data_IF_156887546974
#
_entry.id   IF_156887546974
#
_cell.length_a   1.000
_cell.length_b   1.000
_cell.length_c   1.000
_cell.angle_alpha   90.00
_cell.angle_beta   90.00
_cell.angle_gamma   90.00
#
_symmetry.space_group_name_H-M   'P 1'
#
loop_
_entity.id
_entity.type
_entity.pdbx_description
1 polymer ?
#
# COMPACT_ATOMS: atom_id res chain seq x y z
N UNK A 1 -15.92 0.17 -39.13
CA UNK A 1 -14.62 0.67 -40.25
C UNK A 1 -14.07 1.77 -40.14
N UNK A 2 -13.07 2.46 -39.89
CA UNK A 2 -11.09 1.47 -40.66
C UNK A 2 -10.31 1.24 -39.29
N UNK A 3 -9.63 0.04 -40.30
CA UNK A 3 -8.29 -0.58 -39.56
C UNK A 3 -7.42 -0.02 -40.45
N UNK A 4 -6.54 0.32 -39.58
CA UNK A 4 -5.05 0.00 -40.63
C UNK A 4 -4.28 1.02 -41.36
N UNK A 5 -3.34 1.70 -40.98
CA UNK A 5 -1.96 1.62 -41.29
C UNK A 5 -0.66 2.31 -41.00
N UNK A 6 0.87 2.56 -40.31
CA UNK A 6 1.77 1.03 -41.50
C UNK A 6 3.03 1.73 -40.07
N UNK A 7 3.25 0.84 -39.37
CA UNK A 7 4.73 0.94 -38.62
C UNK A 7 5.96 1.33 -39.45
N UNK A 8 6.72 1.78 -38.38
CA UNK A 8 8.37 1.94 -38.71
C UNK A 8 9.09 2.16 -37.43
N UNK A 9 9.44 1.20 -36.93
CA UNK A 9 10.95 0.59 -35.96
C UNK A 9 12.26 0.95 -36.66
N UNK A 10 13.00 1.89 -36.69
CA UNK A 10 14.28 1.95 -37.22
C UNK A 10 15.32 0.87 -36.55
N UNK A 11 16.12 0.71 -37.28
CA UNK A 11 17.24 -0.66 -36.91
C UNK A 11 18.35 0.20 -35.86
N UNK A 12 18.80 -0.54 -34.94
CA UNK A 12 20.15 -0.02 -34.10
C UNK A 12 21.07 -0.76 -34.69
N UNK A 13 22.06 -0.50 -35.10
CA UNK A 13 23.28 -0.56 -35.66
C UNK A 13 24.48 -1.46 -34.87
N UNK A 14 25.04 -2.50 -35.10
CA UNK A 14 25.93 -3.61 -34.37
C UNK A 14 27.18 -2.26 -34.15
N UNK A 15 27.77 -2.39 -32.39
CA UNK A 15 29.02 -1.98 -32.46
C UNK A 15 29.57 -3.25 -32.24
N UNK A 16 30.79 -3.07 -32.95
CA UNK A 16 32.12 -4.49 -32.67
C UNK A 16 32.72 -3.51 -31.22
N UNK A 17 33.02 -5.17 -30.33
CA UNK A 17 33.65 -4.79 -28.82
C UNK A 17 34.95 -4.35 -29.51
N UNK A 18 36.03 -3.37 -29.39
CA UNK A 18 37.52 -3.58 -29.22
C UNK A 18 38.17 -4.26 -27.65
N UNK A 19 38.55 -5.05 -27.85
CA UNK A 19 39.37 -6.17 -26.94
C UNK A 19 40.63 -5.27 -26.65
N UNK A 20 40.98 -4.19 -26.11
CA UNK A 20 42.54 -3.54 -25.54
C UNK A 20 42.41 -2.48 -24.94
N UNK A 21 41.88 -2.56 -23.53
CA UNK A 21 42.52 -2.17 -22.28
C UNK A 21 43.00 -2.45 -21.05
N UNK A 22 43.89 -1.64 -20.12
CA UNK A 22 44.58 -2.64 -19.31
C UNK A 22 43.36 -2.48 -18.14
N UNK A 23 43.79 -3.37 -17.05
CA UNK A 23 43.22 -3.87 -16.20
C UNK A 23 43.28 -2.66 -15.18
N UNK A 24 42.42 -2.35 -14.69
CA UNK A 24 42.25 -1.53 -12.96
C UNK A 24 42.13 -2.20 -12.52
N UNK A 25 42.47 -2.08 -11.00
CA UNK A 25 42.28 -3.27 -10.05
C UNK A 25 40.86 -2.28 -9.23
N UNK A 26 39.70 -3.46 -9.48
CA UNK A 26 38.36 -2.80 -8.70
C UNK A 26 38.86 -2.69 -7.27
N UNK A 27 38.95 -1.72 -6.35
CA UNK A 27 39.07 -1.62 -5.00
C UNK A 27 37.66 -2.69 -4.45
N UNK A 28 37.76 -3.25 -3.47
CA UNK A 28 36.73 -3.81 -3.15
C UNK A 28 35.15 -3.29 -2.56
N UNK A 29 34.37 -3.81 -3.43
CA UNK A 29 32.79 -2.88 -2.87
C UNK A 29 32.70 -3.37 -1.74
N UNK A 30 32.48 -1.79 -0.84
CA UNK A 30 32.20 -2.25 0.39
C UNK A 30 31.48 -2.73 1.15
N UNK A 31 31.16 -4.06 2.00
CA UNK A 31 30.05 -4.76 2.10
C UNK A 31 28.79 -3.99 2.25
N UNK A 32 27.74 -4.20 1.75
CA UNK A 32 26.28 -3.45 1.88
C UNK A 32 25.72 -3.94 3.22
N UNK A 33 25.48 -3.39 4.19
CA UNK A 33 25.05 -3.97 5.44
C UNK A 33 23.59 -4.62 5.27
N UNK A 34 23.45 -5.79 5.21
CA UNK A 34 22.75 -6.78 4.67
C UNK A 34 21.57 -6.46 5.45
N UNK A 35 21.69 -5.77 6.89
CA UNK A 35 20.36 -6.00 7.63
C UNK A 35 19.36 -5.27 7.58
N UNK A 36 18.13 -5.23 7.86
CA UNK A 36 17.01 -4.47 7.62
C UNK A 36 17.38 -3.07 8.37
N UNK A 37 16.88 -1.91 7.90
CA UNK A 37 16.68 -0.66 8.37
C UNK A 37 15.81 -0.55 9.68
N UNK A 38 16.66 0.07 10.37
CA UNK A 38 15.58 -0.02 11.96
C UNK A 38 14.83 1.30 11.72
N UNK A 39 13.29 0.96 11.30
CA UNK A 39 12.83 1.97 11.00
C UNK A 39 11.95 3.12 12.18
N UNK A 40 12.76 2.54 13.49
CA UNK A 40 12.85 4.03 14.44
C UNK A 40 13.89 4.61 14.35
N UNK A 41 14.97 4.28 13.91
CA UNK A 41 15.95 5.17 13.21
C UNK A 41 15.55 6.44 11.78
N UNK A 42 15.08 5.65 11.12
CA UNK A 42 14.10 6.06 9.82
C UNK A 42 13.17 7.34 10.09
N UNK A 43 12.63 7.04 11.76
CA UNK A 43 11.34 7.86 12.11
C UNK A 43 11.75 8.97 13.15
N UNK A 44 13.13 8.84 13.37
CA UNK A 44 14.14 9.78 14.49
C UNK A 44 13.78 11.31 13.84
N UNK A 45 14.00 11.36 12.96
CA UNK A 45 13.77 13.09 12.54
C UNK A 45 12.58 14.05 12.64
N UNK A 46 11.25 12.94 12.50
CA UNK A 46 10.01 12.97 12.76
C UNK A 46 9.06 12.54 14.05
N UNK A 47 10.19 11.90 14.89
CA UNK A 47 9.58 11.74 16.07
C UNK A 47 8.14 12.56 16.73
N UNK A 48 8.53 14.19 16.88
CA UNK A 48 7.88 15.03 17.56
C UNK A 48 6.47 15.01 16.38
N UNK A 49 6.81 14.76 15.31
CA UNK A 49 5.25 15.10 14.31
C UNK A 49 4.79 14.29 14.36
N UNK A 50 5.17 12.52 14.95
CA UNK A 50 4.30 11.63 14.60
C UNK A 50 3.55 11.34 16.45
N UNK A 51 4.30 11.89 17.73
CA UNK A 51 3.54 12.22 18.83
C UNK A 51 2.41 13.21 18.88
N UNK A 52 2.24 14.33 17.98
CA UNK A 52 1.60 15.41 17.42
C UNK A 52 0.21 14.81 16.73
N UNK A 53 0.00 13.73 15.79
CA UNK A 53 -0.32 13.02 15.22
C UNK A 53 -0.73 12.37 15.62
N UNK A 54 -0.11 11.55 16.68
CA UNK A 54 -1.17 10.36 17.78
C UNK A 54 -2.09 11.22 18.81
N UNK A 55 -1.23 12.19 19.16
CA UNK A 55 -2.60 13.53 19.87
C UNK A 55 -3.63 13.52 19.45
N UNK A 56 -3.21 13.98 17.90
CA UNK A 56 -4.83 13.98 17.06
C UNK A 56 -5.79 13.28 16.97
N UNK A 57 -5.09 12.04 16.53
CA UNK A 57 -6.06 10.85 16.54
C UNK A 57 -7.06 10.54 17.66
N UNK A 58 -6.16 10.25 18.42
CA UNK A 58 -6.93 10.45 20.25
C UNK A 58 -7.59 11.28 20.78
N UNK A 59 -7.70 12.39 19.88
CA UNK A 59 -8.53 13.69 20.15
C UNK A 59 -9.87 13.08 20.33
N UNK A 60 -10.45 12.80 21.37
CA UNK A 60 -11.90 12.28 21.36
C UNK A 60 -12.77 12.92 21.87
N UNK A 61 -13.87 13.63 21.46
CA UNK A 61 -14.85 14.50 21.86
C UNK A 61 -15.49 13.66 23.16
N UNK A 62 -15.03 14.16 24.25
CA UNK A 62 -16.21 14.01 25.74
C UNK A 62 -17.75 14.04 25.36
N UNK A 63 -17.87 14.49 24.59
CA UNK A 63 -19.30 13.91 24.22
C UNK A 63 -20.22 13.02 23.26
N UNK A 64 -18.73 12.26 22.93
CA UNK A 64 -18.82 11.01 21.75
C UNK A 64 -19.78 10.18 22.81
N UNK A 65 -20.64 9.39 21.82
CA UNK A 65 -21.08 8.00 22.48
C UNK A 65 -19.84 7.03 22.86
N UNK A 66 -19.93 6.83 24.68
CA UNK A 66 -18.76 5.89 24.99
C UNK A 66 -18.31 5.35 24.25
N UNK A 67 -19.27 4.09 23.91
CA UNK A 67 -18.80 2.76 23.23
C UNK A 67 -18.37 3.15 22.11
N UNK A 68 -18.22 4.16 21.09
CA UNK A 68 -17.60 4.84 19.74
C UNK A 68 -15.92 5.22 20.27
N UNK A 69 -16.67 5.88 21.57
CA UNK A 69 -14.51 6.80 22.00
C UNK A 69 -14.04 5.23 21.98
N UNK A 70 -14.30 4.32 23.26
CA UNK A 70 -13.47 3.48 23.51
C UNK A 70 -13.21 2.44 22.32
N UNK A 71 -14.17 2.16 21.81
CA UNK A 71 -13.77 1.36 19.95
C UNK A 71 -12.46 2.02 18.97
N UNK A 72 -12.74 3.10 19.11
CA UNK A 72 -11.81 4.33 18.50
C UNK A 72 -10.74 4.52 19.01
N UNK A 73 -10.26 4.59 20.72
CA UNK A 73 -9.17 4.69 21.41
C UNK A 73 -8.29 3.07 20.98
N UNK A 74 -9.33 2.17 21.34
CA UNK A 74 -8.59 0.68 20.78
C UNK A 74 -8.36 0.51 19.90
N UNK A 75 -8.63 1.02 18.31
CA UNK A 75 -8.54 0.49 17.46
C UNK A 75 -6.87 1.67 16.66
N UNK A 76 -7.39 2.70 17.27
CA UNK A 76 -5.92 3.98 17.28
C UNK A 76 -5.01 3.46 18.01
N UNK A 77 -5.19 2.81 18.98
CA UNK A 77 -3.92 2.12 19.95
C UNK A 77 -3.72 0.63 20.01
N UNK A 78 -4.09 0.22 18.80
CA UNK A 78 -4.08 -1.39 18.37
C UNK A 78 -2.44 -1.51 17.43
N UNK A 79 -2.03 -0.15 17.58
CA UNK A 79 -0.71 -0.19 16.63
C UNK A 79 -0.74 -0.10 15.09
N UNK A 80 0.47 -0.32 14.53
CA UNK A 80 0.77 0.33 13.26
C UNK A 80 1.84 1.27 13.26
N UNK A 81 2.98 1.03 12.07
CA UNK A 81 4.16 1.33 11.47
C UNK A 81 4.10 2.66 11.14
N UNK A 82 2.48 3.46 11.09
CA UNK A 82 2.67 4.80 11.04
C UNK A 82 3.09 5.46 9.97
N UNK A 83 3.13 4.28 8.64
CA UNK A 83 3.79 4.91 7.29
C UNK A 83 3.68 5.94 6.64
N UNK A 84 1.97 6.09 6.94
CA UNK A 84 1.04 7.04 5.68
C UNK A 84 1.86 8.60 6.69
N UNK A 85 1.35 8.35 7.75
CA UNK A 85 1.82 9.63 8.46
C UNK A 85 3.48 10.35 8.56
N UNK A 86 4.10 9.26 8.70
CA UNK A 86 5.75 9.48 8.39
C UNK A 86 6.08 9.98 7.27
N UNK A 87 5.46 9.45 5.81
CA UNK A 87 5.42 10.18 4.59
C UNK A 87 5.11 11.71 4.38
N UNK A 88 3.77 11.78 4.70
CA UNK A 88 3.57 13.21 5.35
C UNK A 88 4.29 14.04 5.85
N UNK A 89 4.96 13.69 6.79
CA UNK A 89 5.68 14.66 7.82
C UNK A 89 7.25 14.72 7.04
N UNK A 90 7.93 13.82 6.65
CA UNK A 90 9.00 13.64 5.94
C UNK A 90 9.12 14.36 4.47
N UNK A 91 8.38 14.52 4.23
CA UNK A 91 8.14 14.50 2.34
C UNK A 91 7.82 16.79 2.74
N UNK A 92 6.77 16.99 4.12
CA UNK A 92 6.73 18.37 4.04
C UNK A 92 8.34 19.11 4.65
N UNK A 93 9.41 17.92 5.14
CA UNK A 93 10.47 18.99 6.13
C UNK A 93 11.44 18.82 4.96
N UNK A 94 11.56 18.13 3.59
CA UNK A 94 12.51 17.85 3.15
C UNK A 94 13.17 19.48 2.01
N UNK A 95 12.53 20.13 2.66
CA UNK A 95 12.70 21.36 1.75
C UNK A 95 13.08 22.78 2.95
N UNK A 96 13.36 21.47 3.93
CA UNK A 96 13.64 22.73 5.54
C UNK A 96 12.65 22.30 6.57
N UNK A 97 13.26 23.04 7.87
CA UNK A 97 12.83 22.61 9.31
C UNK A 97 11.52 23.53 9.35
N UNK A 98 10.03 23.01 8.91
CA UNK A 98 8.81 23.40 9.27
C UNK A 98 8.23 23.50 10.61
N UNK A 99 8.81 22.65 11.50
CA UNK A 99 8.58 22.22 13.08
C UNK A 99 8.25 23.20 13.81
N UNK A 100 7.20 23.88 14.58
CA UNK A 100 6.78 24.87 15.50
C UNK A 100 5.87 25.71 14.55
N UNK A 101 5.69 25.57 13.04
CA UNK A 101 5.22 26.72 12.14
C UNK A 101 3.61 26.66 12.09
N UNK A 102 3.28 27.25 11.08
CA UNK A 102 1.28 26.91 11.57
C UNK A 102 0.99 26.51 10.21
N UNK A 103 2.37 25.93 9.21
CA UNK A 103 1.87 24.98 8.28
C UNK A 103 1.89 23.91 8.46
N UNK A 104 3.32 23.95 9.64
CA UNK A 104 3.15 22.24 9.97
C UNK A 104 2.41 21.47 10.90
N UNK A 105 1.44 22.76 11.39
CA UNK A 105 0.09 22.25 12.11
C UNK A 105 -0.96 21.77 10.87
N UNK A 106 -0.56 22.23 9.77
CA UNK A 106 -1.88 21.73 8.92
C UNK A 106 -1.38 20.44 8.13
N UNK A 107 0.24 20.39 8.00
CA UNK A 107 0.91 19.15 7.85
C UNK A 107 0.44 17.63 8.70
N UNK A 108 0.73 18.18 10.52
CA UNK A 108 0.20 17.52 10.83
C UNK A 108 -1.64 17.19 10.84
N UNK A 109 -2.68 17.84 10.46
CA UNK A 109 -3.59 17.80 10.13
C UNK A 109 -4.19 16.81 8.90
N UNK A 110 -3.42 17.13 8.20
CA UNK A 110 -3.22 16.06 6.94
C UNK A 110 -3.11 14.89 7.22
N UNK A 111 -1.85 14.72 7.79
CA UNK A 111 -1.01 12.95 8.43
C UNK A 111 -2.39 12.41 9.31
N UNK A 112 -2.42 12.96 10.23
CA UNK A 112 -3.89 12.21 10.76
C UNK A 112 -5.31 12.44 9.75
N UNK A 113 -5.53 12.95 9.09
CA UNK A 113 -6.64 12.76 8.44
C UNK A 113 -6.29 11.83 7.26
N UNK A 114 -5.42 11.30 6.66
CA UNK A 114 -4.78 10.22 5.80
C UNK A 114 -4.70 9.35 6.76
N UNK A 115 -4.30 8.83 7.94
CA UNK A 115 -4.76 7.33 8.83
C UNK A 115 -5.67 7.66 9.18
N UNK A 116 -6.61 8.33 9.67
CA UNK A 116 -7.90 8.61 10.11
C UNK A 116 -8.60 7.97 9.16
N UNK A 117 -8.82 8.30 7.28
CA UNK A 117 -9.44 7.97 6.13
C UNK A 117 -8.99 6.27 6.55
N UNK A 118 -7.60 5.96 6.08
CA UNK A 118 -7.02 4.85 6.17
C UNK A 118 -7.72 3.67 7.32
N UNK A 119 -7.67 3.96 8.50
CA UNK A 119 -8.59 3.50 9.47
C UNK A 119 -10.11 3.18 9.24
N UNK A 120 -10.75 4.64 8.79
CA UNK A 120 -12.09 3.74 8.24
C UNK A 120 -12.12 2.98 7.61
N UNK A 121 -11.50 2.75 6.50
CA UNK A 121 -11.52 1.81 5.63
C UNK A 121 -11.24 0.23 5.99
N UNK A 122 -10.54 0.46 6.93
CA UNK A 122 -10.03 -0.87 7.74
C UNK A 122 -11.43 -1.50 8.53
N UNK A 123 -11.91 -0.22 9.49
CA UNK A 123 -13.44 -0.65 9.47
C UNK A 123 -14.22 -1.11 9.22
N UNK A 124 -14.67 -0.65 8.17
CA UNK A 124 -15.75 -1.14 6.65
C UNK A 124 -15.22 -2.48 6.52
N UNK A 125 -14.01 -2.59 5.80
CA UNK A 125 -13.23 -3.71 5.38
C UNK A 125 -13.66 -5.05 6.27
N UNK A 126 -13.68 -4.22 7.63
CA UNK A 126 -14.04 -5.97 8.55
C UNK A 126 -15.32 -6.74 8.70
N UNK A 127 -16.64 -5.33 8.12
CA UNK A 127 -17.97 -5.47 8.07
C UNK A 127 -18.29 -6.36 6.80
N UNK A 128 -17.52 -5.92 5.38
CA UNK A 128 -17.69 -6.33 4.00
C UNK A 128 -17.43 -7.35 4.03
N UNK A 129 -16.09 -8.22 4.87
CA UNK A 129 -15.22 -9.85 4.41
C UNK A 129 -15.50 -10.04 5.47
N UNK A 130 -16.33 -9.86 6.80
CA UNK A 130 -16.92 -10.78 7.77
C UNK A 130 -15.71 -10.68 8.50
N UNK A 131 -14.70 -10.38 8.82
CA UNK A 131 -13.77 -10.53 9.69
C UNK A 131 -14.28 -10.27 10.90
N UNK A 132 -13.51 -11.40 12.24
CA UNK A 132 -13.88 -11.31 13.84
C UNK A 132 -12.77 -10.82 14.53
N UNK A 133 -11.57 -10.73 13.62
CA UNK A 133 -10.01 -10.48 14.02
C UNK A 133 -9.03 -9.61 13.49
N UNK A 134 -8.51 -8.71 13.75
CA UNK A 134 -7.44 -8.22 12.68
C UNK A 134 -6.33 -7.55 13.87
N UNK A 135 -5.13 -8.13 13.51
CA UNK A 135 -3.81 -8.41 14.10
C UNK A 135 -3.85 -9.21 15.35
N UNK A 136 -4.42 -10.17 15.23
CA UNK A 136 -4.67 -10.90 16.81
C UNK A 136 -5.54 -10.76 17.78
N UNK A 137 -5.95 -8.88 17.39
CA UNK A 137 -7.23 -8.44 17.94
C UNK A 137 -8.53 -8.35 17.53
N UNK A 138 -9.79 -8.84 18.56
CA UNK A 138 -11.19 -8.56 17.98
C UNK A 138 -11.12 -7.50 17.39
N UNK A 139 -12.05 -7.67 16.04
CA UNK A 139 -12.79 -6.18 15.21
C UNK A 139 -13.57 -5.77 16.26
N UNK A 140 -14.25 -4.79 15.28
CA UNK A 140 -15.38 -4.23 15.69
C UNK A 140 -16.84 -4.83 15.22
N UNK A 141 -16.83 -5.33 14.33
CA UNK A 141 -17.73 -6.64 13.76
C UNK A 141 -17.75 -7.96 14.42
N UNK A 142 -17.06 -7.96 14.81
CA UNK A 142 -16.62 -9.08 16.08
C UNK A 142 -17.69 -8.72 17.54
N UNK A 143 -17.55 -7.78 18.15
CA UNK A 143 -18.57 -7.27 18.86
C UNK A 143 -19.54 -6.78 19.06
N UNK A 144 -19.98 -5.60 17.75
CA UNK A 144 -20.77 -5.36 17.52
C UNK A 144 -21.53 -5.63 16.41
N UNK A 145 -23.22 -4.60 15.99
CA UNK A 145 -23.42 -5.33 14.81
C UNK A 145 -23.17 -4.82 13.76
N UNK A 146 -23.07 -5.09 12.45
CA UNK A 146 -23.03 -4.89 10.95
C UNK A 146 -22.70 -3.70 10.66
N UNK A 147 -24.72 -2.95 11.14
CA UNK A 147 -24.73 -1.83 11.04
C UNK A 147 -24.27 -0.50 11.69
N UNK A 148 -24.06 -1.36 13.27
CA UNK A 148 -23.03 -0.32 14.16
C UNK A 148 -21.86 -0.14 14.29
N UNK A 149 -20.88 -1.36 13.47
CA UNK A 149 -19.87 -1.07 12.91
C UNK A 149 -20.17 0.01 11.66
N UNK A 150 -20.79 -0.11 10.35
CA UNK A 150 -20.96 0.99 9.32
C UNK A 150 -20.99 2.32 9.93
N UNK A 151 -21.56 2.22 11.24
CA UNK A 151 -21.77 3.92 11.47
C UNK A 151 -20.79 4.22 11.98
N UNK A 152 -20.24 3.18 12.98
CA UNK A 152 -18.35 3.93 13.17
C UNK A 152 -17.39 4.07 12.25
N UNK A 153 -17.23 3.42 11.08
CA UNK A 153 -16.53 4.13 10.13
C UNK A 153 -17.54 5.43 9.54
N UNK A 154 -18.49 5.36 9.28
CA UNK A 154 -19.09 6.99 8.98
C UNK A 154 -18.69 7.77 9.70
N UNK A 155 -18.65 7.39 11.17
CA UNK A 155 -17.90 8.88 12.22
C UNK A 155 -16.87 9.02 11.50
N UNK A 156 -15.35 7.69 12.10
CA UNK A 156 -13.99 8.29 10.97
C UNK A 156 -13.99 8.79 10.02
N UNK A 157 -14.73 8.38 8.89
CA UNK A 157 -14.87 9.22 7.65
C UNK A 157 -15.20 10.69 7.93
N UNK A 158 -16.52 11.19 8.62
CA UNK A 158 -16.22 12.81 9.19
C UNK A 158 -15.44 13.18 10.05
N UNK A 159 -14.54 12.02 10.56
CA UNK A 159 -13.62 12.70 11.63
C UNK A 159 -12.39 13.12 10.48
N UNK A 160 -12.13 11.74 9.54
CA UNK A 160 -11.15 12.09 8.32
C UNK A 160 -11.10 13.33 7.54
N UNK A 161 -12.44 13.74 7.17
CA UNK A 161 -12.78 15.18 6.65
C UNK A 161 -12.55 15.87 7.28
N UNK A 162 -12.83 16.36 8.45
CA UNK A 162 -12.64 17.21 9.30
C UNK A 162 -11.09 17.49 9.91
N UNK A 163 -10.58 16.55 10.08
CA UNK A 163 -8.90 16.75 9.55
C UNK A 163 -8.39 17.41 8.50
N UNK A 164 -8.84 17.05 7.43
CA UNK A 164 -8.65 17.42 5.85
C UNK A 164 -8.88 19.02 5.99
N UNK A 165 -10.17 19.08 6.47
CA UNK A 165 -10.52 21.29 6.55
C UNK A 165 -9.64 21.67 7.33
N UNK A 166 -9.40 21.13 8.52
CA UNK A 166 -8.53 21.96 9.64
C UNK A 166 -7.01 22.56 8.57
N UNK A 167 -7.15 21.85 7.46
CA UNK A 167 -5.63 21.99 6.93
C UNK A 167 -5.94 23.64 6.21
N UNK A 168 -6.72 24.27 5.84
CA UNK A 168 -7.33 25.68 5.71
C UNK A 168 -6.98 25.30 4.32
N UNK A 169 -6.71 24.39 3.24
CA UNK A 169 -5.88 24.41 2.17
C UNK A 169 -7.05 24.01 1.23
N UNK A 170 -8.01 24.34 0.00
CA UNK A 170 -8.70 23.51 -0.60
C UNK A 170 -7.99 23.06 -1.68
N UNK A 171 -6.64 22.67 -2.17
CA UNK A 171 -6.06 21.66 -3.14
C UNK A 171 -6.14 20.51 -1.80
N UNK A 172 -5.97 20.62 -0.88
CA UNK A 172 -5.70 19.38 0.16
C UNK A 172 -7.27 18.80 0.24
N UNK A 173 -7.89 19.68 0.45
CA UNK A 173 -9.15 18.95 0.97
C UNK A 173 -9.88 18.44 -0.30
N UNK A 174 -9.76 19.26 -2.11
CA UNK A 174 -10.03 18.53 -2.93
C UNK A 174 -9.40 17.11 -2.85
N UNK A 175 -8.03 17.06 -3.06
CA UNK A 175 -7.65 15.84 -3.04
C UNK A 175 -7.76 14.52 -2.08
N UNK A 176 -8.07 14.60 -0.53
CA UNK A 176 -8.94 14.01 0.31
C UNK A 176 -10.09 13.69 -0.77
N UNK A 177 -10.82 14.30 -1.06
CA UNK A 177 -12.23 13.98 -1.63
C UNK A 177 -11.83 13.25 -2.88
N UNK A 178 -10.76 12.94 -4.04
CA UNK A 178 -10.97 12.67 -4.71
C UNK A 178 -10.24 11.29 -4.44
N UNK A 179 -9.14 11.30 -3.61
CA UNK A 179 -8.75 10.12 -3.06
C UNK A 179 -9.95 9.03 -2.37
N UNK A 180 -10.85 9.64 -1.37
CA UNK A 180 -11.98 9.19 -0.96
C UNK A 180 -12.78 8.12 -2.16
N UNK A 181 -13.16 9.24 -3.48
CA UNK A 181 -13.84 8.27 -4.69
C UNK A 181 -13.27 7.71 -5.29
N UNK A 182 -11.84 7.22 -5.31
CA UNK A 182 -10.70 6.47 -5.51
C UNK A 182 -10.72 5.36 -4.82
N UNK A 183 -10.47 5.76 -3.41
CA UNK A 183 -10.85 4.09 -2.57
C UNK A 183 -12.67 3.36 -3.00
N UNK A 184 -13.61 3.96 -2.94
CA UNK A 184 -14.60 3.36 -2.60
C UNK A 184 -15.05 2.95 -4.34
N UNK A 185 -14.34 3.51 -5.23
CA UNK A 185 -15.15 2.70 -6.68
C UNK A 185 -14.06 1.54 -6.59
N UNK A 186 -12.46 1.69 -6.22
CA UNK A 186 -11.95 0.46 -5.79
C UNK A 186 -12.44 -1.04 -5.46
N UNK A 187 -12.91 -0.36 -4.67
CA UNK A 187 -13.59 -1.11 -3.05
C UNK A 187 -14.74 -1.64 -4.14
N UNK A 188 -15.64 -1.36 -4.90
CA UNK A 188 -16.70 -1.68 -5.72
C UNK A 188 -16.36 -2.44 -6.30
N UNK A 189 -15.27 -2.06 -7.64
CA UNK A 189 -14.72 -2.99 -8.27
C UNK A 189 -14.29 -4.61 -7.93
N UNK A 190 -13.98 -4.41 -6.56
CA UNK A 190 -12.92 -5.56 -6.23
C UNK A 190 -14.55 -6.86 -5.33
N UNK A 191 -15.38 -5.84 -5.12
CA UNK A 191 -16.69 -6.90 -5.05
C UNK A 191 -17.26 -7.47 -6.04
N UNK A 192 -17.08 -6.60 -7.14
CA UNK A 192 -17.36 -7.46 -8.77
C UNK A 192 -16.61 -8.34 -9.42
N UNK A 193 -15.65 -8.12 -9.03
CA UNK A 193 -14.26 -8.80 -9.50
C UNK A 193 -13.95 -10.39 -8.76
N UNK A 194 -14.35 -10.07 -7.85
CA UNK A 194 -14.48 -11.26 -6.50
C UNK A 194 -14.62 -12.93 -7.53
N UNK A 195 -13.64 -13.92 -7.54
CA UNK A 195 -13.83 -15.22 -7.72
C UNK A 195 -13.94 -15.61 -9.03
N UNK A 196 -13.57 -13.88 -10.17
CA UNK A 196 -13.21 -14.11 -11.63
C UNK A 196 -11.64 -14.19 -11.75
N UNK A 197 -11.74 -15.49 -11.93
CA UNK A 197 -10.10 -16.00 -12.44
C UNK A 197 -9.44 -15.53 -13.78
N UNK A 198 -10.81 -15.02 -14.63
CA UNK A 198 -10.41 -14.92 -16.13
C UNK A 198 -9.90 -13.23 -16.20
N UNK A 199 -10.29 -12.51 -15.10
CA UNK A 199 -9.69 -10.94 -15.39
C UNK A 199 -8.02 -10.67 -15.55
N UNK A 200 -8.28 -9.40 -16.18
CA UNK A 200 -7.12 -8.79 -16.54
C UNK A 200 -6.51 -8.58 -15.77
N UNK A 201 -4.98 -8.53 -15.82
CA UNK A 201 -3.70 -7.98 -14.49
C UNK A 201 -4.09 -6.77 -14.08
N UNK A 202 -4.14 -5.82 -15.22
CA UNK A 202 -4.59 -4.41 -15.32
C UNK A 202 -5.70 -4.36 -14.26
N UNK A 203 -6.33 -4.73 -13.63
CA UNK A 203 -7.59 -4.63 -12.66
C UNK A 203 -6.42 -4.88 -11.27
N UNK A 204 -5.63 -5.71 -11.26
CA UNK A 204 -4.97 -5.78 -10.08
C UNK A 204 -4.08 -4.44 -9.55
N UNK A 205 -3.57 -4.18 -10.64
CA UNK A 205 -2.80 -2.43 -10.40
C UNK A 205 -3.82 -1.38 -10.19
N UNK A 206 -4.80 -1.51 -11.10
CA UNK A 206 -5.98 -0.53 -10.62
C UNK A 206 -6.31 -0.29 -9.28
N UNK A 207 -6.69 -1.79 -8.18
CA UNK A 207 -7.35 -1.97 -7.39
C UNK A 207 -5.75 -1.25 -6.08
N UNK A 208 -5.04 -2.14 -6.33
CA UNK A 208 -3.44 -1.70 -5.58
C UNK A 208 -3.33 -0.37 -5.80
N UNK A 209 -3.91 0.04 -6.24
CA UNK A 209 -3.29 1.92 -6.72
C UNK A 209 -4.54 2.44 -5.59
N UNK A 210 -5.90 1.87 -6.05
CA UNK A 210 -7.21 2.80 -5.24
C UNK A 210 -7.04 2.63 -3.99
N UNK A 211 -7.33 0.98 -3.08
CA UNK A 211 -6.85 0.81 -2.07
C UNK A 211 -5.97 1.49 -1.02
N UNK A 212 -4.44 1.22 -1.63
CA UNK A 212 -2.99 1.53 -1.14
C UNK A 212 -2.57 2.81 -1.58
N UNK A 213 -1.98 2.79 -2.48
CA UNK A 213 -1.27 3.68 -3.02
C UNK A 213 -1.66 5.49 -3.26
N UNK A 214 -3.04 5.41 -3.42
CA UNK A 214 -4.06 6.57 -3.17
C UNK A 214 -3.41 7.22 -1.66
N UNK A 215 -3.75 6.43 -0.88
CA UNK A 215 -2.88 6.92 0.18
C UNK A 215 -1.86 7.93 0.31
N UNK A 216 -0.89 7.04 0.07
CA UNK A 216 0.46 7.36 0.09
C UNK A 216 0.59 8.80 -1.00
N UNK A 217 0.42 8.47 -1.88
CA UNK A 217 -0.17 9.97 -2.93
C UNK A 217 -1.00 11.14 -2.21
N UNK A 218 -1.82 10.84 -1.77
CA UNK A 218 -2.11 12.15 -0.84
C UNK A 218 -1.64 12.55 0.17
N UNK A 219 -0.71 11.97 0.90
CA UNK A 219 0.42 11.66 2.18
C UNK A 219 1.25 12.88 1.54
N UNK A 220 1.60 12.49 0.80
CA UNK A 220 3.05 13.00 0.20
C UNK A 220 2.49 14.32 -0.47
N UNK A 221 1.89 14.17 -1.58
CA UNK A 221 1.49 15.37 -2.48
C UNK A 221 0.51 16.84 -1.34
N UNK A 222 -0.50 15.97 -0.21
CA UNK A 222 -0.68 16.89 0.35
C UNK A 222 0.32 18.09 1.00
N UNK A 223 1.18 17.30 1.62
CA UNK A 223 2.71 17.89 2.31
C UNK A 223 3.44 18.52 1.28
N UNK A 224 3.62 18.58 0.23
CA UNK A 224 4.44 18.83 -0.56
C UNK A 224 3.75 20.67 -1.33
N UNK A 225 2.17 20.57 -1.28
CA UNK A 225 1.04 21.47 -1.19
C UNK A 225 1.24 22.48 0.16
N UNK A 226 1.21 21.90 1.51
CA UNK A 226 1.21 22.48 2.74
C UNK A 226 2.71 22.77 2.89
N UNK A 227 3.25 22.74 2.13
CA UNK A 227 5.26 23.11 2.49
C UNK A 227 5.05 24.64 1.57
N UNK A 228 4.22 24.72 0.22
CA UNK A 228 4.75 25.25 -0.67
C UNK A 228 5.58 25.48 -1.56
N UNK A 229 6.10 23.98 -2.01
CA UNK A 229 6.66 23.63 -2.75
C UNK A 229 6.64 23.61 -4.16
N UNK A 230 7.29 24.12 -5.12
CA UNK A 230 6.89 24.39 -6.63
C UNK A 230 6.57 22.87 -7.65
N UNK A 231 5.61 23.13 -8.38
CA UNK A 231 4.63 22.12 -8.79
C UNK A 231 5.32 21.03 -9.70
N UNK A 232 6.20 21.12 -9.62
CA UNK A 232 7.60 20.24 -10.06
C UNK A 232 8.02 19.11 -9.05
N UNK A 233 7.91 20.12 -7.88
CA UNK A 233 8.50 18.67 -6.27
C UNK A 233 7.10 18.56 -5.94
N UNK A 234 6.27 19.16 -6.02
CA UNK A 234 5.11 18.45 -5.92
C UNK A 234 4.56 17.39 -6.62
N UNK A 235 4.60 16.90 -8.09
CA UNK A 235 4.41 16.15 -8.81
C UNK A 235 5.12 15.15 -8.58
N UNK A 236 6.87 15.47 -8.31
CA UNK A 236 7.80 14.36 -7.67
C UNK A 236 7.33 13.55 -6.43
N UNK A 237 6.84 14.14 -5.69
CA UNK A 237 6.33 13.82 -4.42
C UNK A 237 5.47 12.91 -4.87
N UNK A 238 4.21 13.51 -5.43
CA UNK A 238 3.15 12.22 -5.89
C UNK A 238 3.29 10.92 -6.37
N UNK A 239 4.57 11.05 -7.39
CA UNK A 239 4.91 9.95 -7.91
C UNK A 239 5.94 9.10 -6.79
N UNK A 240 6.47 9.86 -6.07
CA UNK A 240 7.25 8.77 -5.01
C UNK A 240 5.99 8.20 -4.08
N UNK A 241 5.00 8.92 -3.99
CA UNK A 241 3.86 7.79 -2.87
C UNK A 241 3.19 6.84 -4.01
N UNK A 242 3.01 7.32 -5.11
CA UNK A 242 2.31 6.23 -6.06
C UNK A 242 3.34 5.10 -6.34
N UNK A 243 4.55 5.17 -6.50
CA UNK A 243 5.86 4.67 -6.76
C UNK A 243 5.94 3.45 -5.12
N UNK A 244 6.15 4.11 -4.13
CA UNK A 244 6.01 3.64 -2.90
C UNK A 244 5.01 2.24 -2.51
N UNK A 245 4.09 3.12 -2.39
CA UNK A 245 2.54 2.64 -2.65
C UNK A 245 2.17 1.26 -3.33
N UNK A 246 2.78 1.40 -4.25
CA UNK A 246 2.61 0.14 -5.39
C UNK A 246 3.47 -1.11 -4.86
N UNK A 247 4.73 -0.65 -4.83
CA UNK A 247 5.83 -2.06 -4.13
C UNK A 247 5.29 -2.13 -2.80
N UNK A 248 4.50 -0.91 -1.71
CA UNK A 248 4.04 -1.32 -0.66
C UNK A 248 3.47 -2.78 -0.52
N UNK A 249 2.33 -2.33 -1.33
CA UNK A 249 1.31 -3.45 -1.69
C UNK A 249 1.60 -4.58 -2.40
N UNK A 250 3.10 -4.47 -3.57
CA UNK A 250 3.02 -6.05 -4.08
C UNK A 250 3.77 -6.77 -3.27
N UNK A 251 4.50 -6.15 -2.25
CA UNK A 251 5.19 -6.79 -1.32
C UNK A 251 4.71 -7.38 -0.28
N UNK A 252 3.27 -7.01 0.63
CA UNK A 252 2.34 -7.23 1.38
C UNK A 252 1.31 -8.47 0.22
N UNK A 253 1.24 -8.09 -0.39
CA UNK A 253 0.49 -9.39 -1.55
C UNK A 253 1.81 -10.54 -1.48
N UNK A 254 2.58 -10.45 -1.76
CA UNK A 254 3.92 -11.71 -1.33
C UNK A 254 3.78 -12.63 0.18
N UNK A 255 3.93 -11.62 1.18
CA UNK A 255 3.68 -12.29 2.51
C UNK A 255 2.33 -12.70 2.64
N UNK A 256 1.54 -12.45 1.98
CA UNK A 256 0.15 -13.19 1.96
C UNK A 256 0.37 -14.77 1.75
N UNK A 257 1.20 -15.29 0.73
CA UNK A 257 1.59 -16.76 0.38
C UNK A 257 2.66 -16.93 1.22
N UNK A 258 3.92 -16.35 1.44
CA UNK A 258 5.32 -16.91 1.96
C UNK A 258 5.26 -16.48 3.66
N UNK A 259 4.39 -16.29 4.39
CA UNK A 259 4.71 -15.82 5.76
C UNK A 259 3.99 -16.91 6.44
N UNK A 260 4.25 -17.47 7.45
CA UNK A 260 3.87 -18.81 8.33
C UNK A 260 3.19 -18.35 9.42
N UNK A 261 2.05 -19.40 9.26
CA UNK A 261 0.54 -19.07 9.69
C UNK A 261 0.67 -18.56 11.01
N UNK A 262 1.96 -18.58 11.71
CA UNK A 262 1.68 -18.10 13.12
C UNK A 262 2.36 -16.68 13.18
N UNK A 263 3.03 -16.01 12.42
CA UNK A 263 2.95 -14.47 12.09
C UNK A 263 2.14 -13.68 11.40
N UNK A 264 1.26 -14.55 10.05
CA UNK A 264 0.56 -13.64 9.58
C UNK A 264 -0.87 -13.88 10.29
N UNK A 265 -1.19 -14.90 11.60
CA UNK A 265 -2.49 -14.59 11.96
C UNK A 265 -3.66 -15.10 11.20
N UNK A 266 -3.72 -15.97 10.04
CA UNK A 266 -4.41 -16.17 9.12
C UNK A 266 -3.82 -17.28 8.03
N UNK A 267 -3.91 -18.41 7.50
CA UNK A 267 -3.13 -19.59 6.60
C UNK A 267 -3.00 -18.88 5.43
N UNK A 268 -1.94 -18.94 4.95
CA UNK A 268 -1.18 -18.54 3.79
C UNK A 268 -2.04 -18.94 2.24
N UNK A 269 -1.66 -17.70 1.76
CA UNK A 269 -3.01 -17.05 0.92
C UNK A 269 -4.67 -17.31 1.20
N UNK A 270 -4.31 -16.38 2.16
CA UNK A 270 -5.77 -16.17 2.15
C UNK A 270 -6.70 -14.96 1.29
N UNK A 271 -5.88 -14.30 0.40
CA UNK A 271 -6.44 -13.46 -0.26
C UNK A 271 -6.98 -14.23 -1.61
N UNK A 272 -6.22 -14.78 -2.04
CA UNK A 272 -7.08 -16.23 -3.19
C UNK A 272 -7.23 -17.18 -2.61
N UNK A 273 -7.93 -17.67 -1.15
CA UNK A 273 -8.76 -18.45 -0.61
C UNK A 273 -10.31 -17.43 -0.77
N UNK A 274 -10.20 -16.00 -0.40
CA UNK A 274 -11.21 -15.67 -0.51
C UNK A 274 -11.62 -14.74 -2.48
N UNK A 275 -11.31 -15.15 -3.03
CA UNK A 275 -10.72 -15.29 -4.58
C UNK A 275 -10.51 -13.64 -4.98
N UNK A 276 -9.57 -13.34 -4.13
CA UNK A 276 -9.12 -11.95 -4.78
C UNK A 276 -7.74 -12.41 -4.87
N UNK A 277 -7.45 -12.28 -6.70
CA UNK A 277 -6.30 -12.39 -7.26
C UNK A 277 -5.32 -11.28 -7.20
N UNK A 278 -3.72 -11.81 -6.60
CA UNK A 278 -2.82 -10.73 -6.09
C UNK A 278 -1.79 -11.12 -7.09
N UNK A 279 -0.45 -10.40 -7.63
CA UNK A 279 0.45 -10.52 -8.37
C UNK A 279 1.21 -11.56 -8.19
N UNK A 280 1.70 -12.60 -7.29
CA UNK A 280 2.29 -13.78 -7.28
C UNK A 280 1.27 -14.98 -8.09
N UNK A 281 0.08 -14.75 -8.01
CA UNK A 281 -0.81 -15.51 -8.83
C UNK A 281 -1.18 -14.94 -10.47
N UNK A 282 -0.76 -13.78 -10.94
CA UNK A 282 -0.47 -13.56 -12.29
C UNK A 282 1.02 -13.80 -12.64
N UNK A 283 1.52 -13.79 -12.33
CA UNK A 283 2.80 -14.34 -12.39
C UNK A 283 3.00 -15.85 -12.67
N UNK A 284 2.11 -16.80 -11.52
CA UNK A 284 2.18 -17.96 -11.77
C UNK A 284 1.62 -18.63 -12.72
N UNK A 285 0.11 -18.00 -13.22
CA UNK A 285 -0.77 -18.04 -14.09
C UNK A 285 -0.13 -17.96 -15.92
N UNK A 286 0.48 -17.19 -15.59
CA UNK A 286 1.54 -16.96 -17.21
C UNK A 286 2.66 -17.97 -17.25
N UNK A 287 3.34 -18.47 -16.19
CA UNK A 287 4.24 -19.28 -16.19
C UNK A 287 3.55 -20.49 -16.02
N UNK A 288 2.19 -20.74 -16.58
CA UNK A 288 1.86 -22.36 -15.90
C UNK A 288 2.11 -23.09 -17.52
N UNK A 289 2.13 -24.38 -17.33
CA UNK A 289 2.34 -25.12 -18.75
C UNK A 289 1.15 -25.43 -19.39
N UNK A 290 -0.46 -25.09 -18.50
CA UNK A 290 -1.64 -24.88 -18.69
C UNK A 290 -2.51 -24.14 -18.62
N UNK A 291 -2.37 -22.66 -18.62
CA UNK A 291 -2.97 -21.63 -17.69
C UNK A 291 -4.53 -21.69 -17.99
N UNK A 292 -5.31 -21.79 -18.94
CA UNK A 292 -6.79 -22.28 -19.33
C UNK A 292 -7.11 -23.29 -18.63
N UNK A 293 -6.75 -24.91 -17.96
CA UNK A 293 -6.94 -25.53 -17.49
C UNK A 293 -6.85 -25.34 -15.88
N UNK A 294 -5.82 -24.61 -15.68
CA UNK A 294 -6.12 -24.55 -14.02
C UNK A 294 -6.90 -23.30 -13.54
N UNK A 295 -7.65 -22.39 -14.70
CA UNK A 295 -8.62 -21.30 -14.75
C UNK A 295 -10.15 -21.94 -14.79
N UNK A 296 -10.08 -23.48 -15.57
CA UNK A 296 -11.13 -24.17 -15.28
C UNK A 296 -11.34 -25.06 -13.83
N UNK A 297 -10.02 -25.36 -13.40
CA UNK A 297 -10.09 -26.03 -11.78
C UNK A 297 -10.31 -25.09 -10.90
N UNK A 298 -10.24 -23.87 -10.80
CA UNK A 298 -10.56 -22.83 -9.98
C UNK A 298 -11.93 -22.51 -10.18
N UNK A 299 -12.50 -22.61 -11.68
CA UNK A 299 -13.61 -22.14 -11.74
C UNK A 299 -14.79 -23.45 -11.36
N UNK A 300 -14.06 -24.93 -11.65
CA UNK A 300 -14.85 -25.74 -10.70
C UNK A 300 -15.37 -26.17 -9.49
N UNK A 301 -13.93 -25.40 -8.72
CA UNK A 301 -14.06 -25.92 -7.49
C UNK A 301 -14.57 -24.81 -6.73
N UNK A 302 -14.53 -23.63 -7.17
CA UNK A 302 -15.36 -22.99 -6.06
C UNK A 302 -17.18 -23.08 -7.03
N UNK A 303 -17.52 -23.43 -8.09
CA UNK A 303 -19.13 -24.03 -7.91
C UNK A 303 -19.24 -25.11 -7.03
N UNK A 304 -18.64 -26.09 -6.99
CA UNK A 304 -18.68 -27.07 -5.74
C UNK A 304 -18.96 -26.66 -4.21
N UNK A 305 -18.22 -25.51 -4.03
CA UNK A 305 -18.03 -24.94 -2.92
C UNK A 305 -19.16 -24.22 -2.23
N UNK A 306 -19.79 -23.53 -3.48
CA UNK A 306 -21.05 -22.78 -3.83
C UNK A 306 -22.12 -23.68 -3.55
N UNK A 307 -22.32 -25.16 -4.07
CA UNK A 307 -23.11 -26.14 -4.70
C UNK A 307 -23.25 -26.89 -2.78
N UNK A 308 -22.04 -26.66 -1.76
CA UNK A 308 -21.92 -27.03 -0.13
C UNK A 308 -20.72 -27.36 0.16
N UNK A 309 -19.49 -28.01 -0.91
CA UNK A 309 -18.89 -28.70 -0.61
C UNK A 309 -17.48 -28.11 -0.64
N UNK A 310 -17.37 -27.02 0.11
CA UNK A 310 -16.11 -26.52 0.49
C UNK A 310 -14.49 -26.85 0.86
N UNK A 311 -14.63 -28.48 1.39
CA UNK A 311 -13.30 -28.67 1.16
C UNK A 311 -12.63 -28.89 -0.24
N UNK A 312 -13.33 -29.13 -1.51
CA UNK A 312 -12.41 -29.08 -2.49
C UNK A 312 -12.30 -27.68 -2.99
N UNK A 313 -12.62 -26.75 -2.32
CA UNK A 313 -12.31 -25.49 -2.81
C UNK A 313 -10.86 -25.16 -1.65
N UNK A 314 -11.08 -25.47 -0.53
CA UNK A 314 -9.68 -25.56 0.88
C UNK A 314 -8.76 -26.10 0.27
N UNK A 315 -9.10 -27.62 -0.48
CA UNK A 315 -8.08 -28.37 -1.53
C UNK A 315 -7.60 -27.88 -2.44
N UNK A 316 -7.90 -27.20 -3.28
CA UNK A 316 -7.66 -26.83 -4.16
C UNK A 316 -7.10 -25.53 -3.86
N UNK A 317 -7.05 -24.84 -3.66
CA UNK A 317 -6.22 -23.40 -2.79
C UNK A 317 -5.28 -23.80 -2.70
N UNK A 318 -5.29 -24.62 -1.08
CA UNK A 318 -4.33 -25.56 -0.34
C UNK A 318 -3.11 -25.82 -1.84
N UNK A 319 -3.31 -26.96 -2.83
CA UNK A 319 -2.36 -27.05 -3.56
C UNK A 319 -1.92 -26.00 -4.53
N UNK A 320 -2.98 -25.20 -5.02
CA UNK A 320 -2.36 -23.89 -5.64
C UNK A 320 -1.29 -23.26 -4.75
N UNK A 321 -1.61 -22.59 -3.82
CA UNK A 321 -0.26 -22.15 -2.88
C UNK A 321 0.93 -22.86 -2.48
N UNK A 322 0.77 -24.22 -2.99
CA UNK A 322 2.08 -24.65 -2.28
C UNK A 322 3.04 -24.31 -3.60
N UNK A 323 2.35 -24.83 -5.09
CA UNK A 323 2.69 -24.65 -6.28
C UNK A 323 3.25 -23.44 -6.36
N UNK A 324 2.88 -22.25 -6.34
CA UNK A 324 3.26 -21.21 -6.68
C UNK A 324 4.12 -20.85 -5.78
N UNK A 325 4.08 -21.51 -4.48
CA UNK A 325 5.52 -20.55 -3.57
C UNK A 325 6.33 -21.00 -4.20
N UNK A 326 6.51 -22.60 -4.86
CA UNK A 326 7.34 -23.41 -5.04
C UNK A 326 7.96 -22.86 -6.55
N UNK A 327 7.09 -21.61 -7.11
CA UNK A 327 7.78 -21.22 -8.88
C UNK A 327 8.07 -19.76 -8.66
N UNK A 328 9.21 -19.50 -9.97
CA UNK A 328 9.10 -18.47 -10.24
C UNK A 328 8.64 -17.23 -9.72
N UNK A 329 7.55 -17.22 -9.98
CA UNK A 329 6.32 -16.20 -9.56
C UNK A 329 6.36 -15.11 -8.45
N UNK A 330 6.82 -15.29 -7.40
CA UNK A 330 7.19 -15.16 -6.57
C UNK A 330 8.15 -13.75 -6.26
N UNK A 331 9.11 -14.48 -6.79
CA UNK A 331 10.45 -13.71 -7.24
C UNK A 331 10.45 -13.03 -8.48
N UNK A 332 9.24 -13.51 -9.32
CA UNK A 332 8.82 -12.01 -10.31
C UNK A 332 8.43 -10.73 -9.82
N UNK A 333 6.98 -11.48 -9.59
CA UNK A 333 6.63 -10.09 -8.13
C UNK A 333 7.09 -9.08 -7.58
N UNK A 334 8.41 -9.81 -6.63
CA UNK A 334 9.26 -8.88 -6.10
C UNK A 334 10.35 -8.01 -6.63
N UNK A 335 10.89 -8.63 -7.84
CA UNK A 335 11.16 -8.15 -9.11
C UNK A 335 10.42 -6.78 -9.24
N UNK A 336 9.16 -6.86 -10.10
CA UNK A 336 8.54 -5.77 -10.01
C UNK A 336 7.92 -4.38 -9.00
N UNK A 337 8.30 -5.12 -7.81
CA UNK A 337 8.04 -4.12 -6.37
C UNK A 337 9.57 -3.53 -6.49
N UNK A 338 10.61 -4.31 -6.83
CA UNK A 338 11.50 -3.38 -6.96
C UNK A 338 12.13 -2.09 -7.74
N UNK A 339 11.15 -2.32 -9.21
CA UNK A 339 11.51 -1.58 -10.21
C UNK A 339 10.02 -0.38 -10.10
N UNK A 340 9.34 -0.52 -9.35
CA UNK A 340 8.48 0.55 -8.82
C UNK A 340 9.44 1.02 -7.55
N UNK A 341 9.96 0.71 -6.66
CA UNK A 341 10.92 1.28 -6.07
C UNK A 341 12.23 2.09 -6.60
N UNK A 342 12.50 1.68 -7.23
CA UNK A 342 13.76 2.34 -8.20
C UNK A 342 13.07 3.62 -8.68
N UNK A 343 12.10 3.61 -9.18
CA UNK A 343 11.24 4.77 -10.04
C UNK A 343 11.26 5.84 -8.14
N UNK A 344 10.66 5.43 -7.19
CA UNK A 344 10.25 6.16 -6.27
C UNK A 344 12.07 6.64 -5.35
N UNK A 345 12.76 6.05 -5.86
CA UNK A 345 13.78 6.74 -5.53
C UNK A 345 14.04 7.48 -6.56
N UNK A 346 14.21 7.39 -8.04
CA UNK A 346 14.26 8.29 -9.09
C UNK A 346 13.84 9.89 -8.11
N UNK A 347 12.30 9.76 -7.88
CA UNK A 347 11.67 10.81 -7.63
C UNK A 347 11.93 11.93 -6.51
N UNK A 348 13.06 11.43 -5.95
CA UNK A 348 13.54 11.94 -4.66
C UNK A 348 14.82 12.71 -5.04
N UNK A 349 15.29 12.48 -6.23
CA UNK A 349 16.78 13.05 -6.87
C UNK A 349 17.20 14.56 -6.96
N UNK A 350 16.00 15.05 -7.03
CA UNK A 350 16.10 16.44 -7.06
C UNK A 350 15.41 17.16 -5.84
N UNK A 351 15.33 16.71 -4.64
CA UNK A 351 15.12 16.92 -3.62
C UNK A 351 16.15 17.72 -2.85
N UNK A 352 16.59 18.19 -1.58
CA UNK A 352 17.77 18.72 -1.32
C UNK A 352 17.93 17.19 -0.45
N UNK A 353 19.73 17.22 -0.86
CA UNK A 353 20.58 15.59 0.51
C UNK A 353 20.31 16.70 2.00
N UNK A 354 19.36 15.66 2.95
CA UNK A 354 18.94 15.97 4.23
C UNK A 354 18.40 14.92 5.05
N UNK A 355 18.44 14.61 5.92
CA UNK A 355 17.99 13.75 6.92
C UNK A 355 16.52 13.17 6.47
N UNK A 356 15.90 13.97 6.44
CA UNK A 356 13.88 13.57 5.95
C UNK A 356 14.43 12.71 4.32
N UNK A 357 15.23 13.17 3.33
CA UNK A 357 15.29 12.46 2.41
C UNK A 357 15.69 11.47 2.29
N UNK A 358 17.37 11.41 2.97
CA UNK A 358 17.53 9.91 3.44
C UNK A 358 16.75 8.48 4.56
N UNK A 359 15.72 9.43 5.21
CA UNK A 359 14.83 8.78 5.77
C UNK A 359 13.85 7.77 4.53
N UNK A 360 13.28 9.15 3.89
CA UNK A 360 12.50 8.59 2.85
C UNK A 360 12.63 6.82 2.05
N UNK A 361 14.20 7.50 1.91
CA UNK A 361 15.52 6.23 0.55
C UNK A 361 15.12 5.44 1.76
N UNK A 362 15.56 5.01 2.54
CA UNK A 362 15.64 4.11 3.92
C UNK A 362 14.26 3.61 3.98
N UNK A 363 12.70 4.14 3.96
CA UNK A 363 12.00 3.59 3.53
C UNK A 363 11.76 2.59 2.55
N UNK A 364 12.15 3.17 1.55
CA UNK A 364 12.14 2.48 0.31
C UNK A 364 12.97 0.97 0.42
N UNK A 365 14.34 0.88 1.02
CA UNK A 365 14.85 -0.50 1.57
C UNK A 365 14.36 -1.11 2.37
N UNK A 366 13.71 -0.31 3.85
CA UNK A 366 12.82 -1.38 4.46
C UNK A 366 11.75 -2.17 3.84
N UNK A 367 10.89 -1.22 2.59
CA UNK A 367 9.81 -2.16 1.71
C UNK A 367 10.31 -3.43 1.26
N UNK A 368 11.38 -2.99 0.70
CA UNK A 368 11.86 -4.30 -0.23
C UNK A 368 11.89 -5.51 0.44
N UNK A 369 13.00 -5.09 2.07
CA UNK A 369 13.65 -5.96 2.49
C UNK A 369 12.94 -6.65 3.62
N UNK A 370 11.73 -6.13 3.98
CA UNK A 370 10.61 -6.78 5.13
C UNK A 370 10.09 -8.34 4.90
N UNK A 371 10.28 -9.25 5.87
CA UNK A 371 9.94 -10.58 6.03
C UNK A 371 9.37 -10.11 6.87
N UNK A 372 8.22 -10.96 7.55
CA UNK A 372 7.41 -10.86 8.85
C UNK A 372 8.20 -12.52 9.54
#
# INVERSE_FOLDING_TARGET
MLISQVTSLQSIPDMAVDSSAPSEAVEPVAQRNDSLPDINALFAPIRPGLRQVEAKLRAVDSTLFAPLAEAFLTLIGSGGKRLRPALALLSAECNGPMQGSARYQAVIALAASVEMLHTATLVHDDVIDGALLRRGAPTLNARWSGVSTVLAGNYLFGTAAHFSAETGNMRVIRLFSDTLHTIVDGELRQLKDRYNFSQPRENYYQRIYAKTASLFCAATQGAAILSQLPEERINDLRQFGYNFGMAFQIIDDILDFTGDDETLGKPAGSDLHQGTLTLPFFHYLQQHPDPERLLETLEEAQREADSGNQAIWDETIAALVHDLRNSPAVEAAREEARVFLSRAVENLSALPDNAYRNSLLGLCEFVVKRTY
#
